data_IF_581304937416
#
_entry.id   IF_581304937416
#
_cell.length_a   1.000
_cell.length_b   1.000
_cell.length_c   1.000
_cell.angle_alpha   90.00
_cell.angle_beta   90.00
_cell.angle_gamma   90.00
#
_symmetry.space_group_name_H-M   'P 1'
#
loop_
_entity.id
_entity.type
_entity.pdbx_description
1 polymer ?
#
# COMPACT_ATOMS: atom_id res chain seq x y z
N UNK A 1 8.72 -25.21 13.31
CA UNK A 1 7.95 -24.98 14.14
C UNK A 1 6.98 -25.46 15.17
N UNK A 2 7.18 -25.49 16.15
CA UNK A 2 5.21 -25.66 16.70
C UNK A 2 4.18 -24.63 16.64
N UNK A 3 2.70 -25.44 16.14
CA UNK A 3 2.08 -24.71 16.04
C UNK A 3 1.59 -23.65 16.96
N UNK A 4 1.73 -22.25 16.75
CA UNK A 4 0.98 -21.34 18.23
C UNK A 4 -0.06 -21.24 18.63
N UNK A 5 -0.23 -21.30 20.23
CA UNK A 5 -0.86 -21.13 21.19
C UNK A 5 -2.23 -20.45 20.65
N UNK A 6 -3.49 -21.15 20.41
CA UNK A 6 -4.55 -19.84 19.79
C UNK A 6 -5.41 -20.05 21.02
N UNK A 7 -5.66 -18.48 21.26
CA UNK A 7 -6.46 -17.85 22.48
C UNK A 7 -7.59 -17.12 22.00
N UNK A 8 -8.24 -16.89 22.72
CA UNK A 8 -9.55 -15.97 22.60
C UNK A 8 -9.89 -14.79 22.98
N UNK A 9 -9.58 -13.72 21.91
CA UNK A 9 -10.08 -12.20 22.84
C UNK A 9 -11.44 -12.16 22.67
N UNK A 10 -12.33 -11.50 23.76
CA UNK A 10 -13.73 -11.25 23.92
C UNK A 10 -13.87 -9.23 23.52
N UNK A 11 -14.47 -9.54 22.10
CA UNK A 11 -14.70 -7.90 21.94
C UNK A 11 -16.02 -7.32 23.20
N UNK A 12 -16.50 -6.24 22.77
CA UNK A 12 -17.19 -4.88 23.90
C UNK A 12 -18.60 -5.82 23.46
N UNK A 13 -19.16 -6.40 22.18
CA UNK A 13 -20.13 -7.21 21.97
C UNK A 13 -20.22 -8.87 21.69
N UNK A 14 -19.49 -8.86 22.70
CA UNK A 14 -19.86 -10.24 23.38
C UNK A 14 -19.21 -10.95 22.23
N UNK A 15 -18.75 -11.25 20.99
CA UNK A 15 -17.73 -11.77 20.10
C UNK A 15 -16.31 -12.06 20.81
N UNK A 16 -16.45 -13.75 20.44
CA UNK A 16 -15.16 -14.21 20.77
C UNK A 16 -13.98 -14.49 19.32
N UNK A 17 -13.15 -13.90 19.45
CA UNK A 17 -11.99 -13.63 18.10
C UNK A 17 -10.38 -14.75 17.99
N UNK A 18 -10.76 -15.70 17.70
CA UNK A 18 -9.91 -16.58 17.87
C UNK A 18 -8.20 -16.06 17.17
N UNK A 19 -7.51 -15.73 18.08
CA UNK A 19 -5.98 -15.14 17.89
C UNK A 19 -5.18 -16.01 18.53
N UNK A 20 -3.24 -15.76 17.32
CA UNK A 20 -2.13 -16.37 18.21
C UNK A 20 -0.95 -15.08 17.76
N UNK A 21 -0.44 -15.13 18.67
CA UNK A 21 1.22 -14.41 18.41
C UNK A 21 2.41 -15.26 18.06
N UNK A 22 2.66 -15.37 17.32
CA UNK A 22 4.59 -15.63 16.90
C UNK A 22 5.56 -14.68 16.99
N UNK A 23 6.47 -15.43 17.38
CA UNK A 23 8.05 -14.24 17.71
C UNK A 23 7.75 -12.99 18.62
N UNK A 24 8.53 -12.14 18.84
CA UNK A 24 9.06 -11.63 19.62
C UNK A 24 9.76 -10.18 19.13
N UNK A 25 9.84 -9.20 20.53
CA UNK A 25 10.82 -7.80 19.83
C UNK A 25 10.21 -7.14 18.89
N UNK A 26 11.05 -6.30 18.62
CA UNK A 26 10.15 -5.11 17.84
C UNK A 26 9.04 -4.79 17.79
N UNK A 27 8.56 -3.62 16.54
CA UNK A 27 7.12 -3.37 16.25
C UNK A 27 6.47 -4.32 16.28
N UNK A 28 5.33 -4.60 17.08
CA UNK A 28 4.34 -5.68 16.94
C UNK A 28 3.58 -5.35 15.63
N UNK A 29 3.14 -6.51 14.75
CA UNK A 29 2.05 -6.29 14.06
C UNK A 29 0.72 -7.57 13.93
N UNK A 30 -0.32 -6.57 13.72
CA UNK A 30 -1.25 -7.33 13.65
C UNK A 30 -1.34 -7.63 11.99
N UNK A 31 -1.52 -9.26 11.60
CA UNK A 31 -1.61 -9.23 10.15
C UNK A 31 -3.09 -9.71 9.79
N UNK A 32 -3.71 -8.96 9.11
CA UNK A 32 -5.16 -8.77 8.83
C UNK A 32 -5.14 -10.04 7.01
N UNK A 33 -5.80 -10.73 7.22
CA UNK A 33 -6.57 -11.67 6.25
C UNK A 33 -7.74 -11.70 5.75
N UNK A 34 -8.53 -11.79 4.10
CA UNK A 34 -9.51 -11.50 4.30
C UNK A 34 -10.20 -12.85 5.15
N UNK A 35 -11.33 -12.60 5.45
CA UNK A 35 -12.36 -14.03 6.10
C UNK A 35 -12.00 -15.39 5.61
N UNK A 36 -12.56 -15.30 4.24
CA UNK A 36 -12.74 -16.32 3.47
C UNK A 36 -11.18 -17.33 2.93
N UNK A 37 -10.37 -16.58 3.56
CA UNK A 37 -8.92 -17.42 4.05
C UNK A 37 -8.08 -16.83 4.98
N UNK A 38 -9.00 -16.78 6.29
CA UNK A 38 -8.65 -16.79 7.64
C UNK A 38 -9.07 -17.69 8.27
N UNK A 39 -8.43 -18.90 8.65
CA UNK A 39 -8.38 -20.05 9.53
C UNK A 39 -6.94 -20.17 10.29
N UNK A 40 -7.00 -19.82 11.19
CA UNK A 40 -5.38 -20.39 12.23
C UNK A 40 -5.23 -21.66 12.25
N UNK A 41 -6.12 -22.31 12.49
CA UNK A 41 -5.84 -24.08 12.68
C UNK A 41 -5.03 -24.25 10.71
N UNK A 42 -5.71 -23.77 9.84
CA UNK A 42 -5.00 -24.27 8.59
C UNK A 42 -3.76 -23.82 8.39
N UNK A 43 -3.55 -22.73 8.33
CA UNK A 43 -2.56 -21.72 8.33
C UNK A 43 -1.29 -22.11 8.80
N UNK A 44 -1.35 -23.40 9.94
CA UNK A 44 -0.04 -23.55 11.11
C UNK A 44 0.16 -24.77 10.58
N UNK A 45 -1.03 -25.83 9.65
CA UNK A 45 -0.62 -26.87 9.19
C UNK A 45 -0.98 -27.33 7.72
N UNK A 46 -1.26 -26.43 7.10
CA UNK A 46 -1.02 -26.68 5.44
C UNK A 46 0.33 -26.17 5.11
N UNK A 47 0.98 -27.53 4.23
CA UNK A 47 2.43 -27.40 3.60
C UNK A 47 2.20 -26.10 2.55
N UNK A 48 1.27 -25.02 2.85
CA UNK A 48 2.11 -23.73 1.84
C UNK A 48 2.81 -23.02 2.30
N UNK A 49 4.52 -23.61 1.44
CA UNK A 49 5.46 -22.89 1.83
C UNK A 49 5.04 -21.47 1.97
N UNK A 50 4.53 -20.93 1.15
CA UNK A 50 4.90 -19.28 1.27
C UNK A 50 3.93 -18.34 2.00
N UNK A 51 2.68 -18.97 2.21
CA UNK A 51 2.29 -18.27 3.52
C UNK A 51 2.77 -18.53 5.05
N UNK A 52 3.02 -19.57 5.13
CA UNK A 52 3.81 -20.18 6.05
C UNK A 52 5.09 -19.01 6.32
N UNK A 53 5.92 -19.21 5.27
CA UNK A 53 7.47 -18.32 5.40
C UNK A 53 7.02 -16.70 5.81
N UNK A 54 5.97 -16.33 5.54
CA UNK A 54 5.75 -14.99 5.73
C UNK A 54 6.03 -14.54 7.03
N UNK A 55 5.11 -15.28 7.73
CA UNK A 55 4.48 -14.76 9.15
C UNK A 55 5.89 -15.54 10.35
N UNK A 56 6.78 -16.55 9.76
CA UNK A 56 7.41 -16.71 10.09
C UNK A 56 8.91 -16.08 10.35
N UNK A 57 9.09 -15.48 8.49
CA UNK A 57 10.20 -14.82 8.09
C UNK A 57 9.94 -12.68 8.85
N UNK A 58 8.64 -12.49 9.14
CA UNK A 58 8.11 -11.55 9.94
C UNK A 58 8.53 -11.62 11.46
N UNK A 59 8.01 -12.68 12.23
CA UNK A 59 8.17 -13.21 13.51
C UNK A 59 9.41 -13.30 14.10
N UNK A 60 10.97 -13.63 12.56
CA UNK A 60 11.99 -13.71 13.41
C UNK A 60 12.46 -12.19 14.32
N UNK A 61 12.10 -11.37 13.35
CA UNK A 61 12.67 -9.85 14.09
C UNK A 61 11.46 -8.69 15.06
N UNK A 62 10.48 -9.74 14.96
CA UNK A 62 9.17 -9.38 15.57
C UNK A 62 8.39 -9.91 15.90
N UNK A 63 7.01 -9.35 17.10
CA UNK A 63 5.74 -10.00 17.16
C UNK A 63 5.17 -9.77 16.47
N UNK A 64 4.58 -11.32 15.40
CA UNK A 64 3.22 -11.28 14.70
C UNK A 64 1.85 -11.47 15.56
N UNK A 65 0.78 -11.18 15.22
CA UNK A 65 -0.26 -11.28 15.76
C UNK A 65 -1.57 -11.84 14.38
N UNK A 66 -1.74 -12.96 14.37
CA UNK A 66 -2.87 -13.58 13.73
C UNK A 66 -4.23 -13.38 14.38
N UNK A 67 -5.08 -13.31 13.78
CA UNK A 67 -6.41 -13.56 14.06
C UNK A 67 -7.34 -13.99 13.03
N UNK A 68 -8.76 -14.75 13.55
CA UNK A 68 -9.55 -15.15 12.51
C UNK A 68 -10.70 -14.15 12.96
N UNK A 69 -11.18 -13.49 11.99
CA UNK A 69 -12.15 -12.57 12.19
C UNK A 69 -13.60 -12.85 12.27
N UNK A 70 -14.46 -12.43 13.38
CA UNK A 70 -15.82 -12.94 12.77
C UNK A 70 -16.26 -13.34 11.67
N UNK A 71 -17.21 -14.13 12.28
CA UNK A 71 -17.81 -15.06 11.39
C UNK A 71 -16.93 -15.47 10.76
N UNK A 72 -15.77 -16.12 10.99
CA UNK A 72 -14.75 -16.90 10.29
C UNK A 72 -13.85 -17.95 10.88
N UNK A 73 -12.99 -18.87 10.07
CA UNK A 73 -12.06 -19.69 11.11
C UNK A 73 -12.68 -20.36 12.11
N UNK A 74 -11.88 -20.05 13.32
CA UNK A 74 -12.32 -20.39 14.38
C UNK A 74 -12.98 -19.63 15.92
N UNK A 75 -13.17 -18.31 14.89
CA UNK A 75 -13.69 -17.01 15.75
C UNK A 75 -15.27 -17.64 15.75
N UNK A 76 -15.96 -17.13 16.72
CA UNK A 76 -17.50 -16.80 16.33
C UNK A 76 -18.22 -16.89 15.49
N UNK A 77 -19.27 -18.15 14.67
CA UNK A 77 -20.12 -18.11 13.46
C UNK A 77 -21.39 -17.58 13.54
N UNK A 78 -21.90 -17.32 12.53
CA UNK A 78 -23.27 -16.62 12.50
C UNK A 78 -23.31 -15.95 13.20
N UNK A 79 -22.29 -14.58 13.09
CA UNK A 79 -22.76 -13.43 14.16
C UNK A 79 -23.34 -12.77 13.16
N UNK A 80 -24.30 -11.76 13.76
CA UNK A 80 -25.17 -10.24 13.05
C UNK A 80 -24.03 -9.28 12.53
N UNK A 81 -23.27 -8.51 13.08
CA UNK A 81 -22.98 -7.71 13.05
C UNK A 81 -21.66 -7.79 12.40
N UNK A 82 -21.45 -7.86 10.77
CA UNK A 82 -20.26 -8.00 9.95
C UNK A 82 -19.80 -6.80 9.47
N UNK A 83 -20.56 -5.75 10.12
CA UNK A 83 -19.78 -3.65 9.64
C UNK A 83 -18.53 -3.61 9.79
N UNK A 84 -18.22 -2.69 9.06
CA UNK A 84 -17.20 -2.33 9.27
C UNK A 84 -16.82 -2.20 10.40
N UNK A 85 -17.43 -1.25 11.50
CA UNK A 85 -17.23 -1.00 12.68
C UNK A 85 -17.19 -1.85 13.25
N UNK A 86 -17.94 -3.39 13.18
CA UNK A 86 -17.88 -4.56 14.01
C UNK A 86 -16.50 -5.03 13.66
N UNK A 87 -15.83 -4.92 12.69
CA UNK A 87 -14.22 -5.63 12.37
C UNK A 87 -13.03 -4.81 12.89
N UNK A 88 -13.51 -3.74 13.13
CA UNK A 88 -12.60 -2.51 14.00
C UNK A 88 -12.62 -3.08 15.40
N UNK A 89 -14.11 -3.67 15.66
CA UNK A 89 -14.00 -3.78 17.51
C UNK A 89 -13.07 -5.12 17.65
N UNK A 90 -12.97 -6.36 16.42
CA UNK A 90 -12.36 -7.24 16.35
C UNK A 90 -10.73 -6.46 16.69
N UNK A 91 -10.18 -5.88 15.68
CA UNK A 91 -8.69 -5.29 16.35
C UNK A 91 -8.59 -4.91 17.41
N UNK A 92 -9.32 -4.16 17.81
CA UNK A 92 -9.61 -3.84 19.16
C UNK A 92 -9.20 -4.68 20.43
N UNK A 93 -9.82 -5.73 20.43
CA UNK A 93 -10.24 -6.86 20.99
C UNK A 93 -8.85 -7.26 21.26
N UNK A 94 -8.17 -7.91 19.86
CA UNK A 94 -7.16 -8.47 19.77
C UNK A 94 -6.03 -8.21 20.78
N UNK A 95 -6.02 -6.55 20.28
CA UNK A 95 -5.01 -5.76 20.59
C UNK A 95 -5.08 -5.59 21.98
N UNK A 96 -6.21 -5.08 22.63
CA UNK A 96 -5.89 -4.81 24.41
C UNK A 96 -5.69 -6.88 24.96
N UNK A 97 -6.32 -7.99 24.39
CA UNK A 97 -6.05 -8.87 24.79
C UNK A 97 -4.33 -9.50 25.19
N UNK A 98 -3.81 -9.11 23.87
CA UNK A 98 -2.33 -9.31 24.01
C UNK A 98 -1.54 -8.23 24.86
N UNK A 99 -2.49 -6.83 25.23
CA UNK A 99 -1.84 -5.70 26.00
C UNK A 99 -0.56 -4.65 24.67
N UNK A 100 -1.43 -4.58 23.56
CA UNK A 100 -0.58 -3.85 22.42
C UNK A 100 -1.30 -2.37 22.51
N UNK A 101 -0.64 -1.54 23.23
CA UNK A 101 -0.67 -0.43 23.07
C UNK A 101 -0.76 0.18 21.50
N UNK A 102 0.35 0.10 20.62
CA UNK A 102 0.70 0.30 19.99
C UNK A 102 1.32 -0.41 18.79
N UNK A 103 0.96 -0.74 17.56
CA UNK A 103 1.08 -2.07 16.99
C UNK A 103 1.08 -1.11 15.17
N UNK A 104 1.80 -2.12 14.17
CA UNK A 104 1.34 -1.85 12.58
C UNK A 104 0.30 -2.77 12.68
N UNK A 105 -0.04 -2.34 11.13
CA UNK A 105 -1.43 -3.72 10.53
C UNK A 105 -0.50 -3.87 9.04
N UNK A 106 -0.57 -5.29 9.16
CA UNK A 106 -0.14 -5.55 7.55
C UNK A 106 -1.29 -6.18 7.53
N UNK A 107 -2.09 -5.87 6.43
CA UNK A 107 -3.76 -5.86 5.70
C UNK A 107 -3.39 -6.58 4.30
N UNK A 108 -4.03 -6.90 4.02
CA UNK A 108 -4.40 -7.82 2.08
C UNK A 108 -5.77 -7.44 1.51
N UNK A 109 -5.90 -6.86 0.47
CA UNK A 109 -6.81 -7.26 -0.54
C UNK A 109 -7.96 -6.07 0.19
N UNK A 110 -9.67 -6.70 0.57
CA UNK A 110 -10.58 -6.02 1.34
C UNK A 110 -10.14 -5.48 2.94
N UNK A 111 -9.10 -6.31 3.15
CA UNK A 111 -9.01 -5.91 4.61
C UNK A 111 -7.97 -5.08 4.93
N UNK A 112 -7.52 -4.52 3.76
CA UNK A 112 -6.78 -2.89 3.85
C UNK A 112 -8.03 -1.95 3.78
N UNK A 113 -9.40 -2.08 3.62
CA UNK A 113 -10.22 -1.04 3.88
C UNK A 113 -10.80 -0.81 5.66
N UNK A 114 -10.43 -2.59 6.39
CA UNK A 114 -10.50 -2.40 8.04
C UNK A 114 -9.32 -1.53 7.93
N UNK A 115 -7.80 -1.59 7.99
CA UNK A 115 -7.03 -1.33 8.40
C UNK A 115 -6.87 0.36 8.00
N UNK A 116 -7.29 0.69 6.86
CA UNK A 116 -7.37 1.86 6.73
C UNK A 116 -8.34 2.78 7.59
N UNK A 117 -9.23 2.29 7.86
CA UNK A 117 -10.29 2.95 8.94
C UNK A 117 -10.03 2.84 9.88
N UNK A 118 -9.63 1.99 10.70
CA UNK A 118 -8.38 0.97 12.03
C UNK A 118 -8.07 2.67 11.97
N UNK A 119 -6.53 3.03 10.84
CA UNK A 119 -5.80 3.92 11.32
C UNK A 119 -6.12 5.22 11.23
N UNK A 120 -7.07 5.85 10.06
CA UNK A 120 -7.83 6.64 10.66
C UNK A 120 -8.57 7.31 11.77
N UNK A 121 -9.38 6.40 12.03
CA UNK A 121 -10.38 6.46 13.61
C UNK A 121 -9.39 6.39 15.12
N UNK A 122 -8.09 5.59 14.67
CA UNK A 122 -7.65 5.69 15.90
C UNK A 122 -6.03 6.15 16.08
N UNK A 123 -5.92 7.21 15.68
CA UNK A 123 -4.55 8.15 15.26
C UNK A 123 -3.45 7.76 16.79
N UNK A 124 -2.55 7.40 16.92
CA UNK A 124 -1.64 6.72 17.78
C UNK A 124 -1.54 5.34 18.15
N UNK A 125 -2.46 4.21 18.03
CA UNK A 125 -2.19 3.22 17.99
C UNK A 125 -1.21 2.33 16.52
N UNK A 126 -2.05 3.17 15.72
CA UNK A 126 -1.17 2.33 14.09
C UNK A 126 0.21 3.27 14.10
N UNK A 127 1.13 2.38 14.21
CA UNK A 127 2.52 3.14 13.87
C UNK A 127 3.04 3.13 12.81
N UNK A 128 2.48 1.65 11.87
CA UNK A 128 3.10 1.92 10.33
C UNK A 128 1.73 0.67 9.81
N UNK A 129 1.33 1.51 8.34
CA UNK A 129 0.42 0.61 7.55
C UNK A 129 0.80 -0.03 6.53
N UNK A 130 0.96 -1.10 6.43
CA UNK A 130 1.39 -2.15 5.23
C UNK A 130 0.43 -2.98 4.30
N UNK A 131 -0.33 -1.87 3.39
CA UNK A 131 -1.13 -2.30 2.17
C UNK A 131 -1.06 -3.07 1.26
N UNK A 132 -1.33 -4.69 1.08
CA UNK A 132 -0.87 -5.43 0.22
C UNK A 132 -2.20 -5.37 -0.85
N UNK A 133 -2.19 -5.10 -2.14
CA UNK A 133 -3.19 -4.68 -3.14
C UNK A 133 -4.18 -4.32 -2.50
N UNK A 134 -4.96 -3.13 -2.47
CA UNK A 134 -5.54 -2.67 -1.15
C UNK A 134 -6.85 -2.17 -2.49
N UNK A 135 -8.08 -2.60 -1.84
CA UNK A 135 -9.45 -1.87 -2.11
C UNK A 135 -10.16 -1.12 -1.35
N UNK A 136 -10.35 -0.09 -1.68
CA UNK A 136 -11.26 0.82 -1.00
C UNK A 136 -12.70 0.81 -0.94
N UNK A 137 -13.41 -0.02 -1.59
CA UNK A 137 -14.60 0.10 -2.04
C UNK A 137 -15.26 -1.84 -2.19
N UNK A 138 -16.15 -2.10 -1.01
CA UNK A 138 -16.45 -3.62 -1.08
C UNK A 138 -17.34 -4.21 -2.51
N UNK A 139 -18.08 -2.89 -3.02
CA UNK A 139 -18.74 -2.76 -4.20
C UNK A 139 -18.21 -2.61 -5.17
N UNK A 140 -16.76 -2.15 -5.24
CA UNK A 140 -15.72 -2.20 -6.38
C UNK A 140 -15.35 -3.13 -7.02
N UNK A 141 -14.95 -4.16 -5.50
CA UNK A 141 -14.49 -5.12 -5.67
C UNK A 141 -15.75 -6.76 -5.89
N UNK A 142 -16.59 -6.32 -5.45
CA UNK A 142 -17.42 -7.46 -5.63
C UNK A 142 -18.78 -7.64 -6.61
N UNK A 143 -18.77 -6.63 -6.85
CA UNK A 143 -19.53 -6.03 -8.47
C UNK A 143 -18.83 -5.97 -9.71
N UNK A 144 -17.56 -6.45 -9.50
CA UNK A 144 -16.84 -6.69 -10.74
C UNK A 144 -17.40 -8.19 -11.42
N UNK A 145 -17.64 -7.87 -13.27
CA UNK A 145 -18.58 -8.91 -13.38
C UNK A 145 -18.24 -10.14 -13.48
N UNK A 146 -16.96 -10.70 -13.35
CA UNK A 146 -16.72 -12.17 -13.29
C UNK A 146 -16.92 -12.96 -11.85
N UNK A 147 -16.72 -12.30 -10.70
CA UNK A 147 -17.02 -12.07 -9.49
C UNK A 147 -18.80 -12.38 -9.56
N UNK A 148 -19.46 -11.37 -9.94
CA UNK A 148 -21.28 -11.87 -9.97
C UNK A 148 -21.52 -12.32 -10.39
N UNK A 149 -20.69 -13.46 -11.26
CA UNK A 149 -21.54 -14.20 -12.63
C UNK A 149 -20.79 -15.60 -11.73
N UNK A 150 -20.06 -15.78 -10.97
CA UNK A 150 -19.83 -16.61 -9.74
C UNK A 150 -20.68 -16.82 -8.62
N UNK A 151 -21.34 -16.02 -8.14
CA UNK A 151 -22.32 -15.27 -6.51
C UNK A 151 -23.02 -16.14 -6.93
N UNK A 152 -23.82 -16.46 -7.67
CA UNK A 152 -25.32 -17.37 -7.95
C UNK A 152 -24.65 -19.18 -7.40
N UNK A 153 -23.30 -19.57 -7.32
CA UNK A 153 -22.91 -20.54 -7.14
C UNK A 153 -22.63 -20.79 -5.91
N UNK A 154 -22.91 -20.03 -4.87
CA UNK A 154 -22.53 -19.53 -3.46
C UNK A 154 -23.40 -20.82 -2.23
N UNK A 155 -24.51 -20.20 -3.07
CA UNK A 155 -25.84 -21.39 -2.50
C UNK A 155 -26.44 -22.48 -3.02
N UNK A 156 -25.94 -22.79 -4.67
CA UNK A 156 -26.06 -23.75 -4.87
C UNK A 156 -24.90 -24.84 -4.91
N UNK A 157 -23.81 -24.81 -5.38
CA UNK A 157 -22.67 -25.52 -5.09
C UNK A 157 -21.81 -24.52 -4.58
N UNK A 158 -21.59 -24.66 -3.35
CA UNK A 158 -20.20 -24.32 -2.45
C UNK A 158 -18.76 -24.45 -3.33
N UNK A 159 -18.71 -25.52 -3.29
CA UNK A 159 -17.53 -26.54 -3.76
C UNK A 159 -16.96 -25.69 -4.74
N UNK A 160 -17.59 -25.98 -6.15
CA UNK A 160 -17.70 -25.28 -7.76
C UNK A 160 -17.29 -23.91 -7.46
N UNK A 161 -18.09 -23.49 -6.45
CA UNK A 161 -17.90 -21.71 -6.24
C UNK A 161 -16.32 -21.48 -5.86
N UNK A 162 -15.74 -22.18 -4.83
CA UNK A 162 -14.54 -21.75 -4.06
C UNK A 162 -13.49 -22.05 -4.80
N UNK A 163 -13.64 -23.27 -6.21
CA UNK A 163 -12.76 -24.10 -6.55
C UNK A 163 -12.76 -22.91 -7.72
N UNK A 164 -13.67 -22.59 -8.74
CA UNK A 164 -14.02 -21.27 -9.53
C UNK A 164 -13.53 -19.79 -9.08
N UNK A 165 -13.79 -19.54 -7.90
CA UNK A 165 -13.12 -18.14 -7.43
C UNK A 165 -11.59 -18.20 -6.86
N UNK A 166 -11.29 -19.29 -6.67
CA UNK A 166 -9.62 -19.49 -6.16
C UNK A 166 -9.06 -19.37 -7.53
N UNK A 167 -9.44 -20.15 -8.49
CA UNK A 167 -9.13 -20.22 -9.87
C UNK A 167 -8.62 -18.71 -10.74
N UNK A 168 -9.90 -18.11 -10.75
CA UNK A 168 -10.19 -16.79 -11.16
C UNK A 168 -9.03 -16.10 -10.72
N UNK A 169 -8.96 -16.11 -9.20
CA UNK A 169 -8.29 -15.28 -8.38
C UNK A 169 -6.55 -15.24 -8.62
N UNK A 170 -5.99 -16.33 -9.53
CA UNK A 170 -4.67 -16.68 -9.93
C UNK A 170 -4.64 -16.74 -11.49
N UNK A 171 -5.91 -15.95 -11.80
CA UNK A 171 -5.93 -15.91 -13.66
C UNK A 171 -5.71 -17.48 -14.23
N UNK A 172 -6.70 -18.31 -13.50
CA UNK A 172 -6.81 -20.26 -14.34
C UNK A 172 -5.27 -20.40 -14.06
N UNK A 173 -4.03 -20.13 -13.40
CA UNK A 173 -3.04 -20.71 -13.70
C UNK A 173 -2.89 -22.37 -13.09
N UNK A 174 -2.50 -23.10 -13.83
CA UNK A 174 -2.36 -24.63 -13.40
C UNK A 174 -1.83 -24.62 -11.62
N UNK A 175 -2.17 -25.54 -11.28
CA UNK A 175 -1.27 -25.47 -9.76
C UNK A 175 -2.20 -26.02 -8.35
N UNK A 176 -1.28 -26.35 -7.34
CA UNK A 176 -2.11 -26.72 -6.11
C UNK A 176 -2.55 -25.79 -5.54
N UNK A 177 -1.99 -23.90 -5.31
CA UNK A 177 -2.14 -23.26 -4.35
C UNK A 177 -3.96 -23.00 -4.23
N UNK A 178 -4.19 -22.58 -5.53
CA UNK A 178 -5.74 -22.63 -5.71
C UNK A 178 -6.65 -23.38 -5.03
N UNK A 179 -6.19 -24.70 -5.57
CA UNK A 179 -7.37 -25.79 -5.09
C UNK A 179 -6.87 -26.11 -3.48
N UNK A 180 -5.62 -25.40 -2.46
CA UNK A 180 -5.37 -25.66 -1.34
C UNK A 180 -6.39 -24.34 -0.49
N UNK A 181 -5.96 -22.92 -1.28
CA UNK A 181 -6.99 -21.94 -0.90
C UNK A 181 -8.53 -22.17 -0.88
N UNK A 182 -8.85 -22.66 -1.90
CA UNK A 182 -10.32 -23.21 -2.39
C UNK A 182 -11.04 -23.63 -0.70
N UNK A 183 -9.80 -24.84 -0.16
CA UNK A 183 -9.97 -25.82 0.69
C UNK A 183 -10.29 -25.07 2.44
N UNK A 184 -9.40 -24.28 2.31
CA UNK A 184 -9.05 -22.86 3.12
C UNK A 184 -10.55 -22.69 3.60
N UNK A 185 -10.57 -21.74 2.76
CA UNK A 185 -11.85 -20.64 2.48
C UNK A 185 -13.56 -21.80 2.65
N UNK A 186 -13.49 -23.42 2.55
CA UNK A 186 -14.81 -24.04 2.94
C UNK A 186 -14.62 -24.44 4.36
N UNK A 187 -12.98 -24.37 5.09
CA UNK A 187 -12.92 -24.73 6.13
C UNK A 187 -13.38 -23.68 6.95
N UNK A 188 -12.97 -22.36 6.42
CA UNK A 188 -12.97 -21.05 7.30
C UNK A 188 -14.14 -20.31 7.22
N UNK A 189 -15.70 -20.51 6.51
CA UNK A 189 -16.53 -19.96 6.11
C UNK A 189 -17.53 -20.81 5.75
N UNK A 190 -18.81 -20.95 6.36
CA UNK A 190 -19.98 -21.58 5.38
C UNK A 190 -20.95 -20.87 4.25
N UNK A 191 -21.19 -21.45 3.20
CA UNK A 191 -21.78 -20.26 2.10
C UNK A 191 -22.98 -19.14 2.86
N UNK A 192 -23.52 -19.14 3.86
CA UNK A 192 -24.33 -18.66 4.44
C UNK A 192 -23.67 -17.53 5.45
N UNK A 193 -22.24 -18.13 5.82
CA UNK A 193 -21.88 -16.52 6.92
C UNK A 193 -21.16 -16.17 5.62
N UNK A 194 -20.55 -16.52 4.35
CA UNK A 194 -20.20 -15.72 3.25
C UNK A 194 -21.05 -14.84 2.57
N UNK A 195 -22.14 -15.28 2.30
CA UNK A 195 -22.94 -14.25 1.53
C UNK A 195 -23.74 -13.13 2.80
N UNK A 196 -23.63 -13.49 3.79
CA UNK A 196 -23.56 -12.07 5.00
C UNK A 196 -22.59 -11.28 5.23
N UNK A 197 -21.23 -11.62 4.88
CA UNK A 197 -19.95 -11.29 4.91
C UNK A 197 -19.80 -10.18 3.22
N UNK A 198 -20.03 -11.07 2.36
CA UNK A 198 -20.18 -10.22 0.67
C UNK A 198 -21.58 -8.65 1.08
N UNK A 199 -22.66 -9.11 1.67
CA UNK A 199 -23.66 -7.90 1.79
C UNK A 199 -23.22 -6.79 2.63
N UNK A 200 -22.41 -7.23 3.61
CA UNK A 200 -21.96 -5.87 4.38
C UNK A 200 -20.69 -5.64 3.76
N UNK A 201 -20.09 -5.93 2.98
CA UNK A 201 -18.54 -5.60 2.88
C UNK A 201 -18.72 -4.77 1.44
N UNK A 202 -19.99 -4.71 0.51
CA UNK A 202 -20.34 -4.18 -0.28
C UNK A 202 -20.77 -3.01 0.19
N UNK A 203 -21.00 -2.66 1.28
CA UNK A 203 -21.47 -1.18 2.22
C UNK A 203 -20.27 -0.73 2.82
N UNK A 204 -19.21 -1.30 2.53
CA UNK A 204 -17.73 -0.57 2.31
C UNK A 204 -16.93 0.18 1.57
N UNK A 205 -16.82 1.38 2.16
CA UNK A 205 -16.19 2.30 1.30
C UNK A 205 -15.01 3.27 2.33
N UNK A 206 -14.24 3.95 2.07
CA UNK A 206 -12.90 4.10 3.05
C UNK A 206 -12.18 4.92 1.54
N UNK A 207 -12.34 5.54 0.83
CA UNK A 207 -11.71 6.51 0.21
C UNK A 207 -11.13 7.73 0.72
N UNK A 208 -12.56 8.24 1.28
CA UNK A 208 -12.60 9.56 2.12
C UNK A 208 -11.58 9.86 2.98
N UNK A 209 -11.22 8.42 3.86
CA UNK A 209 -10.39 8.42 5.06
C UNK A 209 -9.00 7.99 4.68
N UNK A 210 -8.97 8.16 3.69
CA UNK A 210 -7.02 8.39 3.26
C UNK A 210 -6.13 9.49 3.57
N UNK A 211 -6.61 10.38 3.31
CA UNK A 211 -5.90 11.74 3.97
C UNK A 211 -6.06 11.85 5.39
N UNK A 212 -7.00 11.51 6.53
CA UNK A 212 -6.66 10.97 7.47
C UNK A 212 -6.04 10.30 8.58
N UNK A 213 -5.04 9.47 7.70
CA UNK A 213 -4.05 8.84 8.27
C UNK A 213 -2.94 9.10 8.52
N UNK A 214 -2.57 8.96 9.84
CA UNK A 214 -1.69 9.71 10.47
C UNK A 214 -0.10 9.39 10.64
N UNK A 215 -0.18 7.58 10.16
CA UNK A 215 1.15 7.18 10.16
C UNK A 215 1.58 6.35 9.09
N UNK A 216 3.16 6.76 8.59
CA UNK A 216 3.43 5.80 7.54
C UNK A 216 2.40 4.97 7.10
N UNK A 217 2.62 4.72 5.62
CA UNK A 217 1.72 3.68 4.71
C UNK A 217 2.80 3.14 3.81
N UNK A 218 3.13 2.40 3.89
CA UNK A 218 3.27 0.87 2.46
C UNK A 218 2.45 0.35 1.59
N UNK A 219 2.23 1.07 0.71
CA UNK A 219 1.37 0.14 -0.53
C UNK A 219 2.36 -0.92 -1.12
N UNK A 220 2.02 -1.82 -1.54
CA UNK A 220 2.54 -2.99 -2.32
C UNK A 220 1.24 -3.75 -3.63
N UNK A 221 2.07 -3.91 -4.18
CA UNK A 221 1.59 -4.39 -5.14
C UNK A 221 2.22 -5.50 -5.88
N UNK A 222 2.51 -6.54 -6.22
CA UNK A 222 2.65 -7.69 -7.06
C UNK A 222 2.04 -8.33 -7.86
N UNK A 223 2.94 -8.39 -9.08
CA UNK A 223 2.66 -8.93 -10.50
C UNK A 223 2.93 -10.25 -10.20
N UNK A 224 2.03 -11.16 -11.03
CA UNK A 224 0.99 -10.92 -11.89
C UNK A 224 -0.27 -11.06 -10.70
N UNK A 225 -1.29 -10.26 -10.58
CA UNK A 225 -2.37 -10.25 -10.13
C UNK A 225 -3.66 -10.05 -10.27
N UNK A 226 -4.33 -10.54 -10.45
CA UNK A 226 -5.76 -10.64 -11.71
C UNK A 226 -6.55 -9.70 -10.66
N UNK A 227 -6.70 -9.68 -8.99
CA UNK A 227 -7.81 -9.04 -8.64
C UNK A 227 -7.70 -7.60 -7.64
N UNK A 228 -6.34 -7.28 -8.03
CA UNK A 228 -6.26 -5.48 -7.70
C UNK A 228 -5.26 -4.79 -8.94
N UNK A 229 -6.00 -3.48 -9.91
CA UNK A 229 -5.18 -3.23 -10.67
C UNK A 229 -4.14 -2.18 -10.01
N UNK A 230 -2.93 -1.85 -10.46
CA UNK A 230 -1.86 -1.69 -10.83
C UNK A 230 -2.37 0.01 -10.37
N UNK A 231 -3.01 0.34 -10.73
CA UNK A 231 -3.47 1.90 -10.99
C UNK A 231 -4.44 1.90 -9.43
N UNK A 232 -5.07 1.48 -8.87
CA UNK A 232 -5.91 1.39 -7.46
C UNK A 232 -4.42 1.67 -6.30
N UNK A 233 -3.35 1.04 -6.23
CA UNK A 233 -2.50 1.15 -5.68
C UNK A 233 -1.67 2.23 -5.39
N UNK A 234 -1.30 2.33 -6.79
CA UNK A 234 -0.92 3.91 -6.97
C UNK A 234 -1.84 5.40 -6.18
N UNK A 235 -2.69 4.95 -6.69
CA UNK A 235 -3.53 5.98 -6.09
C UNK A 235 -3.92 5.97 -4.62
N UNK A 236 -3.71 4.90 -4.36
CA UNK A 236 -3.52 4.68 -2.62
C UNK A 236 -2.88 5.56 -1.98
N UNK A 237 -1.59 4.78 -2.56
CA UNK A 237 0.00 5.58 -2.23
C UNK A 237 -0.02 7.25 -2.05
N UNK A 238 -0.76 7.81 -3.31
CA UNK A 238 -0.62 9.16 -3.67
C UNK A 238 -1.43 9.98 -2.48
N UNK A 239 -2.63 9.55 -2.36
CA UNK A 239 -3.76 9.91 -1.49
C UNK A 239 -3.55 9.98 -0.09
N UNK A 240 -2.73 9.62 0.05
CA UNK A 240 -2.35 9.24 2.07
C UNK A 240 -0.88 10.36 1.98
N UNK A 241 -0.54 10.81 3.42
CA UNK A 241 -0.29 11.96 3.49
C UNK A 241 1.37 11.19 3.88
N UNK A 242 2.02 10.33 4.19
CA UNK A 242 2.80 9.53 4.29
C UNK A 242 2.75 8.16 3.38
N UNK A 243 2.49 8.07 2.12
CA UNK A 243 2.44 6.97 1.13
C UNK A 243 3.86 6.76 0.30
N UNK A 244 3.63 5.36 0.48
CA UNK A 244 5.15 5.25 -0.20
C UNK A 244 4.53 3.73 -0.93
N UNK A 245 5.07 3.63 -2.21
CA UNK A 245 4.54 2.26 -3.01
C UNK A 245 5.61 1.28 -3.43
N UNK A 246 5.54 0.19 -3.07
CA UNK A 246 6.86 -1.03 -3.23
C UNK A 246 6.35 -1.71 -4.81
N UNK A 247 6.82 -2.20 -5.44
CA UNK A 247 6.55 -2.94 -6.69
C UNK A 247 7.62 -4.69 -6.90
N UNK A 248 7.40 -5.33 -5.99
CA UNK A 248 8.18 -6.23 -5.50
C UNK A 248 7.68 -7.28 -6.84
N UNK A 249 8.90 -7.74 -7.21
CA UNK A 249 8.78 -9.08 -8.66
C UNK A 249 8.69 -10.25 -8.04
N UNK A 250 9.64 -10.31 -7.03
CA UNK A 250 9.47 -11.84 -6.05
C UNK A 250 8.84 -11.69 -4.14
N UNK A 251 8.55 -12.79 -4.16
CA UNK A 251 8.35 -12.88 -2.10
C UNK A 251 9.11 -12.63 -1.29
N UNK A 252 10.57 -12.97 -2.23
CA UNK A 252 11.73 -12.52 -0.93
C UNK A 252 11.76 -11.09 -0.94
N UNK A 253 11.79 -9.98 -2.16
CA UNK A 253 11.64 -8.44 -2.11
C UNK A 253 10.69 -8.59 -1.21
N UNK A 254 9.00 -8.95 -1.11
CA UNK A 254 8.35 -8.45 -0.87
C UNK A 254 8.20 -8.37 0.66
N UNK A 255 8.75 -9.34 1.15
CA UNK A 255 9.15 -9.96 2.47
C UNK A 255 10.02 -8.69 3.06
N UNK A 256 11.42 -8.40 1.93
CA UNK A 256 11.95 -7.64 2.73
C UNK A 256 11.52 -6.18 2.50
N UNK A 257 11.04 -5.50 1.76
CA UNK A 257 10.27 -4.45 1.99
C UNK A 257 9.19 -4.10 2.88
N UNK A 258 8.44 -5.22 3.35
CA UNK A 258 7.73 -5.19 5.04
C UNK A 258 8.42 -5.19 5.91
N UNK A 259 9.47 -6.03 5.94
CA UNK A 259 10.78 -5.72 7.55
C UNK A 259 11.09 -4.34 7.48
N UNK A 260 11.76 -4.30 6.35
CA UNK A 260 12.46 -2.62 6.15
C UNK A 260 11.67 -1.93 6.30
N UNK A 261 10.10 -1.40 5.92
CA UNK A 261 9.47 -0.80 6.19
C UNK A 261 8.96 -0.88 8.08
N UNK A 262 8.71 -2.08 8.56
CA UNK A 262 8.72 -1.77 10.19
C UNK A 262 9.27 -1.57 10.74
N UNK A 263 10.17 -1.48 10.03
CA UNK A 263 12.13 -1.19 10.89
C UNK A 263 12.19 0.43 11.10
N UNK A 264 11.44 0.94 10.57
CA UNK A 264 11.44 2.36 10.56
C UNK A 264 10.80 3.11 11.33
N UNK A 265 11.24 4.17 12.04
CA UNK A 265 10.70 4.94 13.01
C UNK A 265 9.36 5.45 13.17
N UNK A 266 8.40 5.17 13.69
CA UNK A 266 7.06 5.70 14.00
C UNK A 266 7.24 6.64 13.99
N UNK A 267 5.29 7.27 13.68
CA UNK A 267 5.05 8.86 13.43
C UNK A 267 5.69 9.81 14.34
N UNK A 268 6.76 9.39 15.52
CA UNK A 268 7.13 10.74 16.66
C UNK A 268 8.88 10.75 16.53
N UNK A 269 8.99 10.26 15.13
CA UNK A 269 10.68 10.11 14.87
C UNK A 269 11.11 11.26 14.24
N UNK A 270 11.65 12.49 14.46
CA UNK A 270 12.59 13.30 13.59
C UNK A 270 14.01 13.21 12.71
N UNK A 271 14.10 11.96 12.74
CA UNK A 271 15.26 11.09 12.26
C UNK A 271 15.11 10.39 10.75
N UNK A 272 16.23 11.29 10.54
CA UNK A 272 16.40 10.90 8.88
C UNK A 272 16.83 9.44 8.52
N UNK A 273 15.77 8.58 7.57
CA UNK A 273 16.27 7.50 7.85
C UNK A 273 17.67 6.99 6.84
N UNK A 274 17.77 5.83 6.88
CA UNK A 274 18.97 5.07 6.30
C UNK A 274 18.87 4.55 4.79
N UNK A 275 20.01 4.83 4.23
CA UNK A 275 20.14 4.85 2.88
C UNK A 275 19.92 3.79 1.87
N UNK A 276 19.19 2.73 1.57
CA UNK A 276 19.34 1.47 0.95
C UNK A 276 17.94 0.66 1.19
N UNK A 277 16.99 1.21 0.36
CA UNK A 277 15.57 0.45 0.24
C UNK A 277 14.81 0.68 -1.17
N UNK A 278 14.72 0.17 -1.60
CA UNK A 278 13.62 0.28 -3.01
C UNK A 278 12.86 1.50 -2.48
N UNK A 279 12.76 2.86 -2.94
CA UNK A 279 11.85 3.62 -2.48
C UNK A 279 11.71 4.66 -4.03
N UNK A 280 10.43 4.90 -3.72
CA UNK A 280 10.37 5.81 -5.20
C UNK A 280 11.04 6.76 -5.30
N UNK A 281 12.18 6.94 -6.05
CA UNK A 281 12.78 8.02 -6.09
C UNK A 281 11.94 9.47 -7.44
N UNK A 282 12.13 10.77 -6.96
CA UNK A 282 11.57 11.19 -7.54
C UNK A 282 12.56 12.24 -7.85
N UNK A 283 12.99 12.40 -9.25
CA UNK A 283 14.12 13.24 -9.74
C UNK A 283 13.52 14.49 -10.09
N UNK A 284 14.31 15.74 -9.75
CA UNK A 284 13.92 16.93 -10.23
C UNK A 284 15.51 17.60 -10.87
N UNK A 285 15.18 17.69 -11.87
CA UNK A 285 16.84 18.64 -12.96
C UNK A 285 15.86 19.94 -13.42
N UNK A 286 16.28 21.07 -12.89
CA UNK A 286 16.28 22.59 -13.46
C UNK A 286 17.15 22.97 -14.66
N UNK A 287 17.37 23.60 -15.17
CA UNK A 287 17.88 24.67 -16.32
C UNK A 287 18.94 25.54 -15.33
N UNK A 288 19.66 26.03 -16.55
CA UNK A 288 20.92 26.81 -16.29
C UNK A 288 20.36 28.03 -15.45
N UNK A 289 19.65 28.64 -15.17
CA UNK A 289 18.44 29.74 -14.45
C UNK A 289 18.81 29.52 -12.73
N UNK A 290 18.90 28.51 -12.67
CA UNK A 290 19.17 28.13 -11.21
C UNK A 290 20.52 27.83 -10.71
N UNK A 291 21.26 28.41 -10.14
CA UNK A 291 22.69 28.40 -9.89
C UNK A 291 22.45 27.14 -8.86
N UNK A 292 23.59 26.71 -9.16
CA UNK A 292 23.99 25.76 -8.10
C UNK A 292 23.64 25.47 -6.84
N UNK A 293 23.90 26.53 -6.25
CA UNK A 293 23.50 26.97 -4.77
C UNK A 293 22.42 27.55 -4.76
N UNK A 294 21.50 28.22 -5.24
CA UNK A 294 20.11 28.27 -4.85
C UNK A 294 19.39 26.74 -4.80
N UNK A 295 19.93 26.09 -5.92
CA UNK A 295 19.14 24.68 -6.87
C UNK A 295 19.78 23.66 -5.02
N UNK A 296 20.79 24.22 -4.68
CA UNK A 296 20.98 23.37 -3.51
C UNK A 296 20.03 23.42 -1.97
N UNK A 297 20.17 24.89 -1.90
CA UNK A 297 19.53 25.25 -0.79
C UNK A 297 17.94 25.02 -1.04
N UNK A 298 17.27 24.61 -2.04
CA UNK A 298 15.79 24.84 -2.49
C UNK A 298 15.59 23.38 -2.35
N UNK A 299 16.42 22.51 -2.89
CA UNK A 299 16.40 21.19 -2.63
C UNK A 299 16.37 20.64 -0.87
N UNK A 300 17.39 21.25 -0.64
CA UNK A 300 17.39 20.92 1.39
C UNK A 300 16.38 21.52 2.02
N UNK A 301 15.69 22.80 1.75
CA UNK A 301 14.67 22.95 2.35
C UNK A 301 13.29 22.51 2.50
N UNK A 302 13.61 21.22 1.60
CA UNK A 302 12.09 20.88 0.91
C UNK A 302 12.54 19.22 0.99
N UNK A 303 12.78 18.70 2.10
CA UNK A 303 13.55 17.64 2.35
C UNK A 303 14.02 16.66 1.24
N UNK A 304 14.91 16.73 -0.01
CA UNK A 304 15.89 16.32 -0.86
C UNK A 304 16.89 16.53 -1.08
N UNK A 305 17.86 15.30 -1.67
CA UNK A 305 18.90 15.39 -1.74
C UNK A 305 19.81 16.18 -3.12
N UNK A 306 20.52 17.48 -3.03
CA UNK A 306 21.37 17.63 -3.96
C UNK A 306 22.30 16.62 -4.55
N UNK A 307 22.18 16.62 -6.21
CA UNK A 307 23.66 15.79 -6.70
C UNK A 307 24.29 16.71 -7.92
N UNK A 308 25.37 16.43 -8.26
CA UNK A 308 25.88 16.60 -9.52
C UNK A 308 25.76 15.28 -10.83
N UNK A 309 25.18 15.07 -11.53
CA UNK A 309 25.76 14.07 -12.56
C UNK A 309 26.12 14.58 -13.44
N UNK A 310 27.32 13.96 -14.43
CA UNK A 310 27.73 14.87 -16.18
C UNK A 310 27.30 16.60 -15.61
N UNK A 311 27.88 17.04 -14.62
CA UNK A 311 27.53 18.61 -14.76
C UNK A 311 26.68 19.37 -14.63
N UNK A 312 25.02 18.20 -14.34
CA UNK A 312 23.95 18.39 -14.35
C UNK A 312 24.06 18.30 -12.77
N UNK A 313 23.14 19.75 -12.19
CA UNK A 313 22.78 19.40 -10.80
C UNK A 313 21.01 19.06 -10.57
N UNK A 314 21.06 18.16 -9.76
CA UNK A 314 19.59 17.73 -9.81
C UNK A 314 19.06 17.68 -8.22
N UNK A 315 17.79 17.52 -7.84
CA UNK A 315 17.41 17.12 -6.64
C UNK A 315 16.78 15.95 -6.44
N UNK A 316 16.98 14.79 -5.81
CA UNK A 316 16.41 13.73 -5.82
C UNK A 316 15.47 13.79 -4.49
N UNK A 317 14.48 12.96 -4.71
CA UNK A 317 13.53 13.57 -3.42
C UNK A 317 12.47 12.09 -3.17
N UNK A 318 12.11 11.19 -1.94
CA UNK A 318 11.53 10.52 -1.78
C UNK A 318 9.72 10.52 -1.83
N UNK A 319 8.92 12.21 -1.98
CA UNK A 319 8.52 12.36 -2.25
C UNK A 319 8.04 13.71 -3.18
N UNK A 320 6.85 12.84 -4.01
CA UNK A 320 6.60 13.92 -5.44
C UNK A 320 5.99 15.11 -5.24
N UNK A 321 5.36 15.19 -3.74
CA UNK A 321 5.19 16.30 -3.57
C UNK A 321 5.73 17.67 -3.35
N UNK A 322 6.72 16.81 -2.34
CA UNK A 322 8.21 17.78 -1.62
C UNK A 322 8.58 18.47 -3.06
N UNK A 323 9.14 17.25 -3.85
CA UNK A 323 9.96 17.74 -5.28
C UNK A 323 8.93 18.80 -5.45
N UNK A 324 7.43 19.12 -6.13
CA UNK A 324 7.24 19.54 -6.39
C UNK A 324 6.52 20.98 -5.84
N UNK A 325 6.41 21.03 -4.66
CA UNK A 325 7.02 22.26 -3.67
C UNK A 325 8.05 23.12 -4.05
N UNK A 326 9.30 22.34 -4.09
CA UNK A 326 10.55 22.51 -4.46
C UNK A 326 10.55 23.40 -5.71
N UNK A 327 10.05 22.71 -6.83
CA UNK A 327 10.35 23.10 -8.22
C UNK A 327 9.28 24.47 -8.29
N UNK A 328 8.47 24.53 -7.78
CA UNK A 328 7.50 25.84 -7.84
C UNK A 328 8.40 26.98 -7.10
N UNK A 329 8.68 26.58 -5.63
CA UNK A 329 9.84 27.50 -5.27
C UNK A 329 10.58 28.31 -6.10
N UNK A 330 11.38 26.91 -6.63
CA UNK A 330 12.68 27.43 -7.47
C UNK A 330 12.46 28.17 -8.78
N UNK A 331 11.11 27.85 -9.61
CA UNK A 331 10.70 28.14 -10.67
C UNK A 331 10.07 29.48 -10.76
N UNK A 332 9.59 30.25 -9.26
CA UNK A 332 8.82 31.40 -9.12
C UNK A 332 10.22 32.45 -8.31
N UNK A 333 11.42 31.73 -7.79
CA UNK A 333 12.85 32.41 -7.10
C UNK A 333 13.38 33.19 -8.26
N UNK A 334 13.85 31.95 -9.32
CA UNK A 334 14.67 31.88 -10.75
C UNK A 334 14.60 32.40 -11.80
N UNK A 335 12.95 31.97 -12.28
CA UNK A 335 13.08 31.63 -13.35
C UNK A 335 12.87 30.77 -14.53
N UNK A 336 13.39 29.35 -13.30
CA UNK A 336 14.70 28.36 -13.78
C UNK A 336 13.02 27.11 -14.25
N UNK A 337 13.30 26.80 -15.69
CA UNK A 337 12.68 25.89 -15.80
C UNK A 337 12.63 24.68 -15.45
N UNK A 338 11.71 23.70 -14.66
CA UNK A 338 12.01 22.33 -13.98
C UNK A 338 11.49 20.97 -14.56
N UNK A 339 11.94 19.87 -14.59
CA UNK A 339 11.29 18.62 -15.13
C UNK A 339 11.23 18.06 -14.14
N UNK A 340 10.45 17.41 -14.09
CA UNK A 340 10.34 16.08 -12.51
C UNK A 340 9.75 14.76 -12.94
N UNK A 341 10.53 13.52 -12.93
CA UNK A 341 10.22 12.44 -13.01
C UNK A 341 10.21 11.11 -11.85
N UNK A 342 9.42 10.34 -11.63
CA UNK A 342 9.61 9.54 -10.64
C UNK A 342 9.75 8.24 -11.25
N UNK A 343 10.66 7.63 -10.31
CA UNK A 343 11.04 6.29 -10.96
C UNK A 343 10.98 5.44 -9.77
N UNK A 344 11.11 4.15 -9.80
CA UNK A 344 11.73 3.06 -8.69
C UNK A 344 12.95 2.17 -10.02
N UNK A 345 14.29 2.49 -9.22
CA UNK A 345 15.23 2.27 -9.62
C UNK A 345 15.65 0.84 -9.08
N UNK A 346 16.32 0.20 -10.07
CA UNK A 346 16.26 -1.36 -9.69
C UNK A 346 17.30 -1.64 -8.40
N UNK A 347 17.07 -2.79 -7.34
CA UNK A 347 18.29 -2.99 -6.64
C UNK A 347 19.82 -2.46 -6.81
N UNK A 348 20.51 -1.50 -6.02
CA UNK A 348 21.82 -1.80 -6.56
C UNK A 348 22.18 -0.21 -7.29
N UNK A 349 20.82 0.40 -8.38
CA UNK A 349 21.10 0.89 -9.16
C UNK A 349 21.92 2.71 -8.66
N UNK A 350 22.44 3.14 -9.07
CA UNK A 350 23.34 4.41 -8.87
C UNK A 350 22.48 5.38 -8.80
N UNK A 351 22.32 6.22 -8.11
CA UNK A 351 22.23 7.65 -8.71
C UNK A 351 21.85 8.14 -10.17
N UNK A 352 23.30 8.15 -9.97
CA UNK A 352 24.19 8.30 -11.43
C UNK A 352 23.47 7.98 -12.71
N UNK A 353 23.00 6.34 -12.73
CA UNK A 353 22.87 5.62 -13.75
C UNK A 353 21.35 5.49 -13.39
N UNK A 354 20.72 5.90 -12.98
CA UNK A 354 19.28 6.14 -12.82
C UNK A 354 18.29 6.71 -14.18
N UNK A 355 17.82 6.13 -15.15
CA UNK A 355 17.26 6.56 -16.31
C UNK A 355 16.04 7.59 -16.30
N UNK A 356 15.80 7.85 -15.31
CA UNK A 356 14.70 8.58 -14.34
C UNK A 356 15.15 10.41 -14.88
N UNK A 357 17.26 10.25 -14.54
CA UNK A 357 17.61 11.43 -14.88
C UNK A 357 16.78 12.08 -16.82
N UNK A 358 17.34 11.37 -17.45
CA UNK A 358 17.00 11.12 -18.76
C UNK A 358 15.59 12.06 -18.57
N UNK A 359 14.53 11.00 -18.36
CA UNK A 359 13.36 11.62 -18.41
C UNK A 359 12.98 12.67 -18.01
N UNK A 360 13.40 13.30 -16.51
CA UNK A 360 13.45 14.56 -16.14
C UNK A 360 14.27 15.98 -16.64
N UNK A 361 15.17 15.46 -17.41
CA UNK A 361 15.88 16.04 -18.58
C UNK A 361 14.87 16.88 -20.08
N UNK A 362 14.17 15.54 -20.25
CA UNK A 362 13.53 15.96 -21.50
C UNK A 362 12.36 16.48 -20.58
N UNK A 363 11.86 16.59 -19.45
CA UNK A 363 10.38 17.13 -19.11
C UNK A 363 11.29 19.06 -18.74
N UNK A 364 12.01 19.58 -18.86
CA UNK A 364 13.05 20.56 -18.90
C UNK A 364 12.78 21.19 -19.94
N UNK A 365 13.16 20.37 -21.21
CA UNK A 365 13.44 20.83 -22.63
C UNK A 365 11.94 21.02 -23.59
N UNK A 366 11.19 20.44 -22.45
CA UNK A 366 9.82 20.90 -23.12
C UNK A 366 9.19 22.08 -22.01
N UNK A 367 9.63 22.61 -21.20
CA UNK A 367 8.96 23.45 -20.48
C UNK A 367 8.99 24.53 -20.73
N UNK A 368 8.04 26.08 -21.21
CA UNK A 368 8.77 27.09 -21.09
C UNK A 368 9.59 27.89 -19.99
N UNK A 369 10.03 28.64 -20.44
CA UNK A 369 10.96 29.55 -18.94
C UNK A 369 9.93 29.80 -17.89
N UNK A 370 10.60 29.25 -16.56
CA UNK A 370 9.78 29.40 -15.30
C UNK A 370 8.57 28.49 -15.30
N UNK A 371 8.61 27.43 -16.03
CA UNK A 371 7.51 26.25 -16.02
C UNK A 371 7.77 24.91 -15.21
N UNK A 372 6.89 24.39 -14.61
CA UNK A 372 7.23 23.28 -13.76
C UNK A 372 6.93 22.44 -15.25
N UNK A 373 7.17 21.49 -15.05
CA UNK A 373 6.38 20.19 -15.97
C UNK A 373 7.18 18.86 -15.48
N UNK A 374 6.15 17.80 -15.31
CA UNK A 374 5.78 17.05 -14.92
C UNK A 374 5.78 15.55 -15.89
N UNK A 375 5.83 14.05 -15.58
CA UNK A 375 5.72 13.09 -16.56
C UNK A 375 4.48 12.89 -15.91
N UNK A 376 3.53 11.78 -16.16
CA UNK A 376 2.25 10.72 -15.81
C UNK A 376 2.16 10.71 -14.38
N UNK A 377 3.37 9.83 -14.20
CA UNK A 377 3.72 9.23 -13.21
C UNK A 377 3.37 9.91 -11.77
N UNK A 378 4.55 11.22 -11.94
CA UNK A 378 4.55 12.39 -11.06
C UNK A 378 3.03 13.23 -10.93
N UNK A 379 2.55 13.20 -11.62
CA UNK A 379 1.19 13.87 -11.26
C UNK A 379 -0.09 12.74 -10.66
N UNK A 380 -0.11 11.36 -11.32
CA UNK A 380 -0.71 10.76 -10.50
C UNK A 380 -0.80 10.63 -8.86
N UNK A 381 0.75 10.53 -9.15
CA UNK A 381 1.18 10.41 -7.36
C UNK A 381 1.17 11.68 -6.56
N UNK A 382 0.12 12.67 -6.81
CA UNK A 382 0.08 14.09 -6.06
C UNK A 382 -1.06 14.64 -6.48
N UNK A 383 -1.95 13.35 -7.38
CA UNK A 383 -3.42 13.30 -7.06
C UNK A 383 -4.51 13.53 -6.09
N UNK A 384 -5.39 14.76 -5.98
CA UNK A 384 -6.00 15.02 -4.83
C UNK A 384 -5.02 16.12 -3.78
N UNK A 385 -3.87 15.66 -3.80
CA UNK A 385 -3.16 16.90 -3.05
C UNK A 385 -2.69 18.34 -3.14
N UNK A 386 -4.34 18.87 -4.14
CA UNK A 386 -4.09 20.15 -4.24
C UNK A 386 -2.63 20.87 -5.60
N UNK A 387 -2.27 20.08 -6.21
CA UNK A 387 -1.98 20.58 -7.93
C UNK A 387 -2.79 20.06 -8.71
N UNK A 388 -2.95 21.17 -9.55
CA UNK A 388 -3.39 21.12 -10.92
C UNK A 388 -2.60 21.06 -12.09
N UNK A 389 -2.76 20.49 -12.92
CA UNK A 389 -2.16 20.40 -14.08
C UNK A 389 -3.02 20.42 -15.76
N UNK A 390 -2.11 20.96 -16.62
CA UNK A 390 -2.30 20.87 -17.84
C UNK A 390 -1.69 20.21 -19.15
N UNK A 391 -2.15 18.88 -19.55
CA UNK A 391 -1.31 18.10 -20.38
C UNK A 391 -0.66 19.45 -21.74
N UNK A 392 0.52 18.83 -21.55
CA UNK A 392 1.38 19.20 -22.96
C UNK A 392 1.37 18.48 -24.17
N UNK A 393 1.07 19.51 -25.12
CA UNK A 393 1.19 19.04 -26.63
C UNK A 393 1.97 17.56 -26.96
N UNK A 394 1.56 16.43 -27.52
CA UNK A 394 3.12 15.44 -27.62
C UNK A 394 3.94 15.94 -28.73
N UNK A 395 3.76 16.80 -29.23
CA UNK A 395 5.23 17.42 -30.03
C UNK A 395 6.26 18.38 -29.10
N UNK A 396 5.71 18.49 -28.15
CA UNK A 396 6.75 18.55 -27.28
C UNK A 396 7.17 17.64 -26.63
N UNK A 397 7.17 16.64 -26.60
CA UNK A 397 7.53 15.63 -25.54
C UNK A 397 8.88 14.38 -26.50
N UNK A 398 9.77 15.08 -26.34
CA UNK A 398 11.15 14.47 -27.01
C UNK A 398 10.88 12.72 -26.41
N UNK A 399 9.84 11.91 -26.13
CA UNK A 399 9.89 10.66 -25.28
C UNK A 399 8.13 10.14 -25.64
N UNK A 400 8.69 8.82 -25.03
CA UNK A 400 6.92 8.28 -25.21
C UNK A 400 6.16 8.81 -24.14
N UNK A 401 6.60 9.53 -22.85
CA UNK A 401 5.77 9.97 -21.85
C UNK A 401 5.04 11.16 -22.15
N UNK A 402 3.70 11.40 -20.90
CA UNK A 402 3.21 12.10 -21.54
C UNK A 402 3.64 13.10 -20.29
N UNK A 403 3.54 14.60 -20.60
CA UNK A 403 3.82 15.30 -20.01
C UNK A 403 2.85 16.48 -19.63
N UNK A 404 2.65 16.66 -18.38
CA UNK A 404 1.93 17.79 -17.80
C UNK A 404 2.94 18.98 -17.35
N UNK A 405 2.07 20.31 -17.46
CA UNK A 405 2.46 21.74 -17.08
C UNK A 405 1.99 21.69 -15.21
N UNK A 406 2.68 22.61 -14.80
CA UNK A 406 2.04 22.90 -13.39
C UNK A 406 1.47 23.54 -13.43
N UNK A 407 0.13 23.96 -12.87
CA UNK A 407 -0.43 25.29 -13.12
C UNK A 407 0.31 25.98 -11.61
N UNK A 408 -0.02 27.28 -11.87
CA UNK A 408 0.55 28.52 -11.31
C UNK A 408 -0.33 28.27 -9.42
N UNK A 409 -0.10 28.50 -8.66
CA UNK A 409 -0.17 28.74 -7.27
C UNK A 409 -1.68 29.58 -7.42
N UNK A 410 -3.48 29.07 -6.82
CA UNK A 410 -4.19 30.29 -6.58
C UNK A 410 -3.55 31.70 -6.36
N UNK A 411 -3.36 32.48 -7.06
CA UNK A 411 -3.54 33.76 -6.41
C UNK A 411 -4.44 33.89 -5.48
N UNK A 412 -3.45 34.47 -4.11
CA UNK A 412 -3.98 34.51 -2.88
C UNK A 412 -5.44 35.09 -2.78
#
# INVERSE_FOLDING_TARGET
MLAPSIRYARTVDNVSIACAAIGSGGTPVIALRPPESSHLGFEFTLPMETRHHEFERMAAHRTVVRFDPRGAGLSDRGVADLSLDARLRDIDAVADHLGLATFAIQASLQTCAWAIAYAASRPGRVTHLALHQPYLSGANFWDEPGRRALESLISVDWLTYTEAAMSHAFGWAPGDIPRALATQMRAAMTPEDFLAYLRAERLTSVEALLPQIACPVLVVHCPPNMLAPRDLALRVAASVPDGRLALPTSFDQYLDELNGFFDLPGAESDAAPPADGLSLRVVLVADAEAGPGELGAAIASHGGHARAVDGISLGVFRSAQDALHCARALATATGASVGIHGSEPGPGTPPEADPSIVTAARAVVAAAPGQVVVTNIVRELVAGKGFGFAELPSSRSAGPERLFALHPAPSA
#
